data_IF_090246065298
#
_entry.id   IF_090246065298
#
_cell.length_a   1.000
_cell.length_b   1.000
_cell.length_c   1.000
_cell.angle_alpha   90.00
_cell.angle_beta   90.00
_cell.angle_gamma   90.00
#
_symmetry.space_group_name_H-M   'P 1'
#
loop_
_entity.id
_entity.type
_entity.pdbx_description
1 polymer ?
#
# COMPACT_ATOMS: atom_id res chain seq x y z
N UNK A 1 -22.02 -7.60 -26.07
CA UNK A 1 -20.40 -7.33 -27.01
C UNK A 1 -19.46 -6.53 -26.55
N UNK A 2 -19.97 -5.43 -25.54
CA UNK A 2 -19.17 -4.24 -25.87
C UNK A 2 -18.16 -3.59 -24.71
N UNK A 3 -17.78 -4.98 -24.02
CA UNK A 3 -16.72 -4.69 -22.27
C UNK A 3 -15.39 -5.05 -23.26
N UNK A 4 -14.81 -5.64 -24.01
CA UNK A 4 -13.64 -5.75 -24.91
C UNK A 4 -13.20 -4.36 -25.23
N UNK A 5 -14.36 -3.38 -26.59
CA UNK A 5 -14.02 -2.19 -26.78
C UNK A 5 -14.08 -1.29 -25.67
N UNK A 6 -14.74 -1.35 -24.44
CA UNK A 6 -14.40 -0.23 -23.59
C UNK A 6 -13.06 -1.05 -22.93
N UNK A 7 -12.72 -1.94 -22.49
CA UNK A 7 -11.23 -2.08 -21.65
C UNK A 7 -10.62 -1.72 -22.68
N UNK A 8 -10.40 -1.80 -24.47
CA UNK A 8 -9.45 -1.46 -24.79
C UNK A 8 -9.07 0.30 -25.30
N UNK A 9 -10.36 0.74 -25.43
CA UNK A 9 -10.18 2.33 -25.21
C UNK A 9 -9.67 2.89 -23.99
N UNK A 10 -10.50 2.20 -22.22
CA UNK A 10 -9.62 2.70 -21.24
C UNK A 10 -8.39 2.53 -20.73
N UNK A 11 -7.57 1.45 -21.48
CA UNK A 11 -6.42 1.08 -21.81
C UNK A 11 -5.94 1.74 -22.82
N UNK A 12 -6.18 2.37 -23.60
CA UNK A 12 -5.76 3.40 -24.79
C UNK A 12 -5.58 4.97 -24.28
N UNK A 13 -6.87 5.48 -23.39
CA UNK A 13 -6.58 6.60 -22.54
C UNK A 13 -5.35 6.37 -21.68
N UNK A 14 -5.60 5.14 -21.00
CA UNK A 14 -4.24 5.12 -19.39
C UNK A 14 -2.72 4.83 -20.49
N UNK A 15 -2.68 4.72 -21.51
CA UNK A 15 -1.53 4.11 -22.18
C UNK A 15 -0.31 5.16 -21.79
N UNK A 16 -0.78 6.14 -22.03
CA UNK A 16 0.70 7.27 -21.85
C UNK A 16 1.14 7.12 -20.39
N UNK A 17 0.36 7.09 -19.28
CA UNK A 17 0.77 7.05 -17.79
C UNK A 17 1.15 5.51 -17.64
N UNK A 18 0.75 4.73 -18.20
CA UNK A 18 1.48 3.14 -17.75
C UNK A 18 2.91 3.15 -19.00
N UNK A 19 2.31 4.01 -19.87
CA UNK A 19 3.74 3.53 -20.61
C UNK A 19 5.21 4.23 -19.65
N UNK A 20 4.72 5.66 -19.29
CA UNK A 20 5.74 6.61 -18.61
C UNK A 20 6.28 5.92 -17.30
N UNK A 21 5.00 5.34 -16.43
CA UNK A 21 5.18 4.83 -15.25
C UNK A 21 6.69 3.77 -16.00
N UNK A 22 6.58 2.51 -16.86
CA UNK A 22 7.40 1.39 -17.46
C UNK A 22 8.98 2.04 -17.66
N UNK A 23 8.80 3.24 -18.55
CA UNK A 23 9.84 3.65 -18.35
C UNK A 23 10.78 4.19 -17.58
N UNK A 24 9.79 4.92 -16.48
CA UNK A 24 10.67 5.10 -15.34
C UNK A 24 11.18 4.45 -14.61
N UNK A 25 10.23 3.04 -14.24
CA UNK A 25 11.34 2.09 -13.65
C UNK A 25 11.61 1.26 -14.03
N UNK A 26 11.73 1.14 -15.17
CA UNK A 26 12.74 0.34 -15.97
C UNK A 26 14.33 0.89 -15.76
N UNK A 27 13.96 2.47 -16.26
CA UNK A 27 15.92 3.10 -15.38
C UNK A 27 16.15 3.18 -14.14
N UNK A 28 14.94 3.46 -13.37
CA UNK A 28 15.33 3.12 -11.61
C UNK A 28 15.87 1.43 -11.43
N UNK A 29 15.44 0.55 -12.46
CA UNK A 29 15.83 -0.39 -12.25
C UNK A 29 17.48 -1.12 -13.09
N UNK A 30 17.61 -0.22 -14.18
CA UNK A 30 18.67 0.07 -14.14
C UNK A 30 19.50 0.59 -13.75
N UNK A 31 19.82 1.73 -12.93
CA UNK A 31 20.40 2.34 -11.88
C UNK A 31 21.13 1.35 -11.25
N UNK A 32 19.27 1.00 -10.30
CA UNK A 32 20.07 -0.17 -9.13
C UNK A 32 20.46 -0.95 -9.39
N UNK A 33 20.43 -1.73 -10.74
CA UNK A 33 21.38 -3.01 -11.12
C UNK A 33 23.20 -2.60 -11.25
N UNK A 34 23.02 -1.15 -11.81
CA UNK A 34 24.63 -0.77 -12.00
C UNK A 34 25.18 -0.88 -10.12
N UNK A 35 24.23 -0.17 -9.66
CA UNK A 35 24.92 -0.23 -8.27
C UNK A 35 24.96 -1.60 -7.46
N UNK A 36 24.20 -2.02 -7.64
CA UNK A 36 24.18 -3.68 -7.26
C UNK A 36 25.23 -4.15 -7.95
N UNK A 37 25.42 -4.39 -8.61
CA UNK A 37 26.45 -4.67 -10.07
C UNK A 37 27.76 -4.24 -9.07
N UNK A 38 28.14 -3.33 -9.20
CA UNK A 38 29.60 -2.60 -8.57
C UNK A 38 29.46 -2.60 -6.87
N UNK A 39 28.66 -2.96 -6.03
CA UNK A 39 29.10 -3.25 -4.68
C UNK A 39 28.72 -5.13 -4.43
N UNK A 40 29.11 -5.62 -5.88
CA UNK A 40 28.90 -7.37 -5.58
C UNK A 40 27.74 -8.20 -5.49
N UNK A 41 26.99 -7.13 -5.70
CA UNK A 41 25.37 -7.66 -5.07
C UNK A 41 24.37 -8.13 -6.46
N UNK A 42 23.87 -9.32 -6.42
CA UNK A 42 22.70 -9.44 -7.21
C UNK A 42 21.36 -8.74 -7.16
N UNK A 43 21.25 -8.43 -8.35
CA UNK A 43 19.83 -7.26 -8.67
C UNK A 43 18.22 -8.44 -8.03
N UNK A 44 18.39 -9.65 -8.24
CA UNK A 44 17.34 -10.62 -8.06
C UNK A 44 17.05 -10.57 -6.54
N UNK A 45 18.00 -11.29 -5.71
CA UNK A 45 18.28 -11.06 -4.01
C UNK A 45 17.17 -9.94 -3.65
N UNK A 46 17.97 -8.92 -4.19
CA UNK A 46 17.67 -7.74 -3.33
C UNK A 46 15.75 -7.05 -3.97
N UNK A 47 15.60 -7.65 -4.93
CA UNK A 47 14.28 -7.51 -5.10
C UNK A 47 13.11 -8.64 -4.67
N UNK A 48 13.51 -9.61 -4.57
CA UNK A 48 12.44 -10.91 -4.39
C UNK A 48 12.83 -11.85 -3.02
N UNK A 49 13.86 -11.33 -2.22
CA UNK A 49 14.29 -12.01 -1.36
C UNK A 49 14.31 -11.48 0.46
N UNK A 50 15.06 -10.13 0.00
CA UNK A 50 15.63 -9.72 1.03
C UNK A 50 14.73 -9.03 1.80
N UNK A 51 14.46 -8.35 3.27
CA UNK A 51 13.71 -7.70 3.81
C UNK A 51 12.42 -8.70 4.35
N UNK A 52 11.10 -7.41 3.70
CA UNK A 52 9.85 -8.19 4.34
C UNK A 52 9.59 -9.70 3.56
N UNK A 53 10.34 -9.05 2.00
CA UNK A 53 9.87 -10.40 1.12
C UNK A 53 10.20 -11.73 1.51
N UNK A 54 11.17 -11.86 2.33
CA UNK A 54 11.67 -13.14 3.29
C UNK A 54 10.23 -13.62 3.75
N UNK A 55 9.62 -12.59 4.60
CA UNK A 55 8.61 -13.19 5.90
C UNK A 55 7.32 -13.49 4.73
N UNK A 56 6.92 -12.92 3.24
CA UNK A 56 6.08 -13.32 2.49
C UNK A 56 6.04 -14.30 2.03
N UNK A 57 7.29 -14.56 1.72
CA UNK A 57 7.71 -16.11 0.96
C UNK A 57 7.57 -17.40 2.08
N UNK A 58 8.14 -17.02 3.07
CA UNK A 58 8.31 -17.82 4.52
C UNK A 58 6.82 -17.76 4.46
N UNK A 59 5.89 -17.15 4.74
CA UNK A 59 4.57 -17.43 5.18
C UNK A 59 3.78 -18.42 3.43
N UNK A 60 4.31 -18.16 2.68
CA UNK A 60 3.53 -18.84 1.24
C UNK A 60 4.25 -20.46 1.31
N UNK A 61 5.15 -20.43 2.15
CA UNK A 61 5.88 -21.68 2.40
C UNK A 61 5.30 -22.68 3.11
N UNK A 62 5.15 -21.83 4.21
CA UNK A 62 5.01 -22.76 5.37
C UNK A 62 3.74 -22.42 6.70
N UNK A 63 3.43 -21.45 5.98
CA UNK A 63 2.29 -21.03 7.03
C UNK A 63 2.62 -20.21 7.47
N UNK A 64 1.51 -19.52 8.38
CA UNK A 64 1.40 -18.45 9.73
C UNK A 64 2.05 -19.43 10.89
N UNK A 65 2.72 -18.53 11.93
CA UNK A 65 2.94 -19.26 12.82
C UNK A 65 1.70 -19.80 14.43
N UNK A 66 1.95 -20.12 14.88
CA UNK A 66 0.80 -20.64 15.81
C UNK A 66 0.83 -20.30 17.04
N UNK A 67 1.87 -19.43 17.78
CA UNK A 67 2.02 -19.07 19.02
C UNK A 67 2.53 -17.82 18.96
N UNK A 68 2.65 -16.96 19.82
CA UNK A 68 3.49 -15.38 19.91
C UNK A 68 4.45 -15.72 20.20
N UNK A 69 5.13 -16.33 20.86
CA UNK A 69 6.43 -16.38 21.23
C UNK A 69 7.02 -15.50 22.35
N UNK A 70 8.01 -14.95 22.31
CA UNK A 70 9.35 -13.89 23.09
C UNK A 70 9.87 -13.13 22.53
N UNK A 71 10.10 -13.40 21.38
CA UNK A 71 11.42 -12.85 20.68
C UNK A 71 11.05 -11.31 19.85
N UNK A 72 11.32 -10.65 19.92
CA UNK A 72 11.49 -9.14 19.08
C UNK A 72 11.23 -9.33 17.77
N UNK A 73 10.44 -8.76 16.72
CA UNK A 73 10.76 -8.82 15.06
C UNK A 73 10.94 -10.04 14.13
N UNK A 74 9.95 -11.18 15.17
CA UNK A 74 10.31 -12.50 14.73
C UNK A 74 8.92 -12.77 14.73
N UNK A 75 7.87 -12.47 14.48
CA UNK A 75 6.86 -13.41 14.52
C UNK A 75 5.60 -12.95 13.16
N UNK A 76 5.74 -13.54 12.10
CA UNK A 76 4.73 -13.78 10.95
C UNK A 76 3.47 -13.35 10.75
N UNK A 77 2.77 -13.01 11.97
CA UNK A 77 1.63 -12.65 12.74
C UNK A 77 1.26 -11.69 12.24
N UNK A 78 2.73 -10.63 11.90
CA UNK A 78 2.28 -9.12 11.96
C UNK A 78 2.21 -9.09 10.27
N UNK A 79 2.56 -9.96 9.28
CA UNK A 79 2.47 -9.59 7.98
C UNK A 79 0.73 -10.23 7.68
N UNK A 80 0.14 -9.10 6.87
CA UNK A 80 -1.08 -9.76 6.25
C UNK A 80 -1.33 -10.59 4.87
N UNK A 81 -2.73 -11.40 5.08
CA UNK A 81 -2.54 -12.64 4.49
C UNK A 81 -2.50 -12.58 3.13
N UNK A 82 -3.08 -11.61 2.02
CA UNK A 82 -3.26 -11.78 1.45
C UNK A 82 -2.68 -11.56 -0.28
N UNK A 83 -1.90 -10.97 0.41
CA UNK A 83 -0.15 -11.23 -0.59
C UNK A 83 0.52 -12.48 -0.40
N UNK A 84 1.07 -13.52 1.07
CA UNK A 84 1.51 -14.38 0.50
C UNK A 84 0.64 -15.45 -0.06
N UNK A 85 -0.70 -15.29 0.80
CA UNK A 85 -1.99 -16.49 0.29
C UNK A 85 -1.58 -16.57 -1.37
N UNK A 86 -1.51 -15.20 -2.06
CA UNK A 86 -1.76 -14.56 -3.48
C UNK A 86 -0.29 -15.15 -4.53
N UNK A 87 1.07 -15.63 -3.64
CA UNK A 87 2.08 -15.80 -3.47
C UNK A 87 1.78 -17.42 -3.83
N UNK A 88 1.81 -17.84 -2.87
CA UNK A 88 1.27 -19.50 -2.68
C UNK A 88 0.75 -19.84 -4.15
N UNK A 89 -0.58 -19.29 -4.29
CA UNK A 89 -1.49 -19.88 -5.24
C UNK A 89 -0.97 -19.35 -6.70
N UNK A 90 -0.15 -18.07 -7.26
CA UNK A 90 0.99 -17.78 -8.01
C UNK A 90 2.40 -19.33 -8.35
N UNK A 91 2.42 -19.93 -7.09
CA UNK A 91 3.53 -20.43 -6.93
C UNK A 91 3.13 -21.84 -7.60
N UNK A 92 1.69 -22.42 -7.32
CA UNK A 92 1.46 -23.45 -7.73
C UNK A 92 1.09 -23.47 -9.13
N UNK A 93 0.80 -22.44 -9.94
CA UNK A 93 0.21 -22.35 -11.29
C UNK A 93 1.86 -21.89 -12.32
N UNK A 94 2.91 -21.17 -11.63
CA UNK A 94 3.96 -20.55 -12.57
C UNK A 94 5.07 -21.49 -12.42
N UNK A 95 5.84 -21.99 -13.02
CA UNK A 95 7.21 -22.68 -12.77
C UNK A 95 7.92 -21.48 -12.28
N UNK A 96 9.02 -21.69 -11.22
CA UNK A 96 9.92 -21.00 -10.38
C UNK A 96 9.90 -20.84 -8.78
N UNK A 97 10.02 -20.09 -8.01
CA UNK A 97 10.36 -19.70 -6.83
C UNK A 97 9.17 -19.32 -6.68
N UNK A 98 8.94 -19.34 -5.15
CA UNK A 98 7.58 -18.45 -4.87
C UNK A 98 8.12 -17.15 -4.51
N UNK A 99 9.20 -16.77 -4.11
CA UNK A 99 10.08 -15.52 -4.33
C UNK A 99 10.32 -15.04 -5.77
N UNK A 100 10.12 -15.51 -7.08
CA UNK A 100 9.64 -14.94 -8.30
C UNK A 100 8.53 -14.83 -8.64
N UNK A 101 7.56 -16.17 -7.97
CA UNK A 101 5.90 -15.20 -8.08
C UNK A 101 5.60 -13.76 -7.00
N UNK A 102 5.99 -13.54 -6.20
CA UNK A 102 6.23 -12.45 -5.33
C UNK A 102 6.76 -11.26 -6.31
N UNK A 103 7.82 -11.69 -6.83
CA UNK A 103 8.33 -10.77 -7.39
C UNK A 103 7.31 -10.03 -8.96
N UNK A 104 6.89 -11.25 -9.43
CA UNK A 104 5.91 -11.22 -10.28
C UNK A 104 4.08 -10.40 -10.15
N UNK A 105 4.27 -10.91 -9.06
CA UNK A 105 2.39 -10.58 -8.06
C UNK A 105 2.42 -8.56 -7.98
N UNK A 106 4.20 -8.06 -7.24
CA UNK A 106 4.36 -7.12 -7.26
C UNK A 106 4.45 -6.21 -8.49
N UNK A 107 5.29 -6.25 -9.54
CA UNK A 107 5.16 -6.04 -10.68
C UNK A 107 3.80 -5.39 -11.39
N UNK A 108 3.11 -7.23 -11.69
CA UNK A 108 1.86 -6.48 -12.44
C UNK A 108 0.83 -5.88 -11.61
N UNK A 109 0.93 -6.04 -9.86
CA UNK A 109 -0.09 -5.06 -9.37
C UNK A 109 0.52 -3.13 -9.42
N UNK A 110 2.09 -3.27 -9.46
CA UNK A 110 2.35 -2.15 -9.82
C UNK A 110 1.95 -1.30 -10.80
N UNK A 111 1.62 -1.96 -12.08
CA UNK A 111 0.75 -1.53 -13.47
C UNK A 111 -0.59 -1.49 -13.09
N UNK A 112 -1.10 -2.34 -12.34
CA UNK A 112 -2.68 -1.49 -11.77
C UNK A 112 -2.83 -0.76 -10.99
N UNK A 113 -1.78 -0.40 -10.37
CA UNK A 113 -1.49 1.00 -9.35
C UNK A 113 -1.35 2.15 -10.15
N UNK A 114 -0.66 2.19 -10.68
CA UNK A 114 -0.35 3.55 -11.54
C UNK A 114 -1.83 3.73 -12.85
N UNK A 115 -2.43 2.59 -12.90
CA UNK A 115 -3.78 2.86 -13.23
C UNK A 115 -4.57 3.03 -12.89
N UNK A 116 -5.04 2.71 -11.57
CA UNK A 116 -5.79 3.06 -10.69
C UNK A 116 -5.32 4.44 -10.05
N UNK A 117 -3.92 5.69 -10.04
CA UNK A 117 -3.88 6.39 -9.95
C UNK A 117 -3.80 7.35 -10.29
N UNK A 118 -3.50 6.81 -12.33
CA UNK A 118 -4.18 7.77 -13.28
C UNK A 118 -5.58 8.03 -13.21
N UNK A 119 -6.52 6.96 -13.04
CA UNK A 119 -7.76 6.93 -13.28
C UNK A 119 -8.61 8.24 -11.92
N UNK A 120 -7.72 8.22 -10.81
CA UNK A 120 -8.33 8.86 -9.61
C UNK A 120 -7.96 10.86 -10.55
N UNK A 121 -6.26 11.02 -10.61
CA UNK A 121 -6.33 12.42 -11.47
C UNK A 121 -7.10 12.30 -12.91
N UNK A 122 -7.38 11.35 -13.53
CA UNK A 122 -8.05 11.77 -14.79
C UNK A 122 -9.75 12.28 -14.60
N UNK A 123 -10.14 11.25 -13.37
CA UNK A 123 -11.53 11.65 -12.76
C UNK A 123 -11.58 13.31 -12.55
N UNK A 124 -10.32 14.04 -11.56
CA UNK A 124 -10.76 14.95 -10.90
C UNK A 124 -9.90 16.17 -11.48
N UNK A 125 -9.03 16.32 -12.48
CA UNK A 125 -8.26 16.91 -12.84
C UNK A 125 -7.90 16.63 -14.52
N UNK A 126 -8.26 15.57 -14.86
CA UNK A 126 -8.25 15.17 -16.39
C UNK A 126 -7.03 14.72 -16.98
N UNK A 127 -6.85 14.50 -17.88
CA UNK A 127 -5.79 13.50 -18.22
C UNK A 127 -4.52 13.62 -18.45
N UNK A 128 -3.97 14.76 -18.23
CA UNK A 128 -2.31 15.83 -18.36
C UNK A 128 -2.12 15.14 -16.38
N UNK A 129 -3.09 15.55 -15.41
CA UNK A 129 -2.70 15.38 -14.32
C UNK A 129 -2.84 13.97 -13.82
N UNK A 130 -3.36 13.15 -14.18
CA UNK A 130 -3.32 11.55 -14.81
C UNK A 130 -2.10 10.93 -14.74
N UNK A 131 -1.78 11.52 -16.69
CA UNK A 131 0.01 11.10 -15.85
C UNK A 131 0.88 11.45 -15.36
N UNK A 132 0.54 12.68 -15.11
CA UNK A 132 1.78 13.43 -13.93
C UNK A 132 1.89 12.82 -12.77
N UNK A 133 0.47 12.71 -11.83
CA UNK A 133 0.56 11.67 -10.94
C UNK A 133 1.20 10.00 -10.86
N UNK A 134 0.95 9.57 -12.31
CA UNK A 134 1.44 8.08 -11.76
C UNK A 134 2.92 8.11 -12.83
N UNK A 135 3.45 9.28 -13.16
CA UNK A 135 4.77 9.44 -13.34
C UNK A 135 5.16 9.79 -12.13
N UNK A 136 5.13 10.52 -10.84
CA UNK A 136 4.99 11.23 -9.89
C UNK A 136 5.25 10.00 -9.11
N UNK A 137 4.57 8.99 -8.96
CA UNK A 137 4.31 8.01 -8.48
C UNK A 137 5.18 7.07 -8.53
N UNK A 138 5.68 6.62 -9.59
CA UNK A 138 6.94 6.09 -10.76
C UNK A 138 8.26 6.36 -9.62
N UNK A 139 8.70 7.58 -9.84
CA UNK A 139 9.80 8.15 -9.61
C UNK A 139 9.75 9.00 -7.59
N UNK A 140 9.07 8.52 -7.32
CA UNK A 140 8.82 8.93 -5.65
C UNK A 140 10.14 8.16 -4.79
N UNK A 141 10.48 8.82 -4.29
CA UNK A 141 11.58 8.42 -2.97
C UNK A 141 11.14 6.91 -2.90
N UNK A 142 12.20 5.98 -2.71
CA UNK A 142 11.65 4.56 -2.41
C UNK A 142 10.85 3.68 -3.60
N UNK A 143 10.67 4.29 -4.48
CA UNK A 143 9.82 3.66 -5.63
C UNK A 143 10.24 2.04 -5.98
N UNK A 144 11.63 1.60 -5.73
CA UNK A 144 12.16 0.41 -5.86
C UNK A 144 11.18 -0.54 -4.94
N UNK A 145 10.52 -0.34 -4.14
CA UNK A 145 9.49 -1.47 -3.01
C UNK A 145 8.28 -1.34 -3.95
N UNK A 146 8.25 -0.62 -4.83
CA UNK A 146 6.70 -0.97 -6.10
C UNK A 146 7.37 -2.38 -6.73
N UNK A 147 8.58 -2.32 -7.14
CA UNK A 147 8.86 -3.84 -7.68
C UNK A 147 9.47 -4.86 -6.75
N UNK A 148 9.55 -4.89 -5.56
CA UNK A 148 9.97 -5.76 -4.61
C UNK A 148 9.11 -6.43 -4.39
N UNK A 149 9.20 -7.99 -3.69
CA UNK A 149 8.02 -8.91 -3.52
C UNK A 149 7.84 -8.80 -2.22
N UNK A 150 6.81 -7.53 -2.13
CA UNK A 150 6.39 -6.68 -1.16
C UNK A 150 4.81 -6.63 -1.34
N UNK A 151 3.80 -5.94 -0.25
CA UNK A 151 2.99 -5.31 -0.53
C UNK A 151 1.88 -4.17 -1.06
N UNK A 152 2.83 -3.26 -1.22
CA UNK A 152 3.35 -1.84 -1.81
C UNK A 152 2.19 -1.56 -3.08
N UNK A 153 2.73 -2.39 -3.50
CA UNK A 153 2.07 -2.38 -5.13
C UNK A 153 0.61 -2.78 -5.10
N UNK A 154 0.29 -4.16 -4.17
CA UNK A 154 -0.95 -4.46 -4.20
C UNK A 154 -1.71 -3.78 -3.45
N UNK A 155 -1.38 -3.56 -2.50
CA UNK A 155 -2.09 -2.12 -1.50
C UNK A 155 -2.41 -1.19 -2.53
N UNK A 156 -1.83 -0.37 -3.08
CA UNK A 156 -1.60 0.94 -4.05
C UNK A 156 -2.58 0.77 -4.48
N UNK A 157 -2.66 -0.51 -5.23
CA UNK A 157 -3.34 -0.94 -6.75
C UNK A 157 -5.24 -0.69 -5.97
N UNK A 158 -5.33 -1.54 -5.25
CA UNK A 158 -6.54 -1.82 -4.17
C UNK A 158 -7.31 -0.44 -3.82
N UNK A 159 -6.17 0.36 -3.04
CA UNK A 159 -6.33 1.76 -2.76
C UNK A 159 -6.94 2.48 -3.59
N UNK A 160 -6.18 3.00 -4.73
CA UNK A 160 -6.74 4.27 -5.92
C UNK A 160 -7.55 3.16 -6.96
N UNK A 161 -7.86 2.25 -6.91
CA UNK A 161 -9.30 1.15 -7.20
C UNK A 161 -10.62 1.49 -6.28
N UNK A 162 -10.02 1.62 -5.44
CA UNK A 162 -11.45 1.74 -4.44
C UNK A 162 -11.88 3.14 -4.10
N UNK A 163 -10.97 4.00 -4.04
CA UNK A 163 -11.27 5.66 -4.04
C UNK A 163 -11.46 6.31 -5.15
N UNK A 164 -11.47 5.66 -6.47
CA UNK A 164 -12.01 5.96 -7.86
C UNK A 164 -13.45 5.17 -8.07
N UNK A 165 -13.91 4.04 -7.68
CA UNK A 165 -14.67 3.68 -7.52
C UNK A 165 -15.85 4.02 -6.19
N UNK A 166 -15.07 5.09 -5.17
CA UNK A 166 -16.28 5.78 -4.21
C UNK A 166 -16.25 7.14 -5.20
N UNK A 167 -15.38 7.39 -5.90
CA UNK A 167 -15.45 8.93 -6.18
C UNK A 167 -16.74 8.88 -7.58
N UNK A 168 -17.04 7.58 -8.50
CA UNK A 168 -17.34 7.13 -9.33
C UNK A 168 -19.04 6.50 -8.73
N UNK A 169 -19.20 6.49 -7.36
CA UNK A 169 -20.28 6.05 -6.92
C UNK A 169 -20.95 4.27 -6.81
N UNK A 170 -19.65 3.84 -7.11
CA UNK A 170 -19.40 2.35 -7.16
C UNK A 170 -19.15 1.75 -6.29
N UNK A 171 -20.26 1.79 -5.00
CA UNK A 171 -19.98 1.75 -3.55
C UNK A 171 -19.56 0.04 -3.25
N UNK A 172 -20.08 -0.93 -3.80
CA UNK A 172 -19.90 -2.31 -3.88
C UNK A 172 -18.43 -2.40 -3.93
N UNK A 173 -17.66 -1.57 -5.44
CA UNK A 173 -16.50 -2.09 -5.60
C UNK A 173 -15.98 -1.18 -4.90
N UNK A 174 -16.08 0.02 -4.41
CA UNK A 174 -15.13 0.34 -3.27
C UNK A 174 -15.23 0.06 -2.15
N UNK A 175 -16.00 -0.90 -1.53
CA UNK A 175 -16.21 -1.20 -0.16
C UNK A 175 -15.34 -2.69 -0.53
N UNK A 176 -15.60 -3.76 -1.69
CA UNK A 176 -14.22 -4.80 -1.76
C UNK A 176 -13.18 -4.87 -2.06
N UNK A 177 -12.48 -3.84 -3.02
CA UNK A 177 -11.57 -3.36 -2.73
C UNK A 177 -10.91 -3.16 -1.63
N UNK A 178 -11.38 -2.03 -0.57
CA UNK A 178 -11.02 -1.44 0.77
C UNK A 178 -10.90 -2.64 1.45
N UNK A 179 -11.36 -3.55 1.52
CA UNK A 179 -11.74 -5.05 1.96
C UNK A 179 -10.47 -5.61 1.44
N UNK A 180 -10.14 -5.76 0.40
CA UNK A 180 -8.62 -6.64 -0.03
C UNK A 180 -7.68 -5.83 0.49
N UNK A 181 -7.70 -4.35 0.32
CA UNK A 181 -6.66 -3.52 0.75
C UNK A 181 -6.61 -3.84 2.41
N UNK A 182 -7.45 -3.92 2.90
CA UNK A 182 -7.16 -4.32 4.81
C UNK A 182 -6.61 -5.64 5.00
N UNK A 183 -6.44 -6.63 3.57
CA UNK A 183 -5.98 -7.88 4.19
C UNK A 183 -4.43 -7.76 3.07
N UNK A 184 -3.79 -7.01 2.81
CA UNK A 184 -2.57 -6.60 2.43
C UNK A 184 -1.57 -5.81 3.33
N UNK A 185 -1.91 -4.87 4.03
CA UNK A 185 -1.38 -4.34 5.18
C UNK A 185 -2.20 -3.94 6.61
N UNK A 186 -1.75 -3.60 7.83
CA UNK A 186 -2.14 -2.85 8.99
C UNK A 186 -2.80 -1.74 8.35
N UNK A 187 -2.04 -0.83 7.65
CA UNK A 187 -2.56 0.71 7.48
C UNK A 187 -3.81 0.42 6.55
N UNK A 188 -4.37 -0.44 5.81
CA UNK A 188 -5.49 -0.98 5.17
C UNK A 188 -6.72 -0.61 6.08
N UNK A 189 -6.41 -0.34 7.01
CA UNK A 189 -7.48 0.31 8.46
C UNK A 189 -8.19 1.68 7.90
N UNK A 190 -7.11 2.61 7.18
CA UNK A 190 -7.14 4.05 6.98
C UNK A 190 -7.95 4.08 5.75
N UNK A 191 -7.77 3.00 5.09
CA UNK A 191 -8.74 3.42 3.47
C UNK A 191 -10.22 2.70 4.00
N UNK A 192 -10.34 1.90 4.92
CA UNK A 192 -11.47 1.54 5.13
C UNK A 192 -12.60 2.06 5.91
N UNK A 193 -11.97 2.63 6.75
CA UNK A 193 -12.08 3.98 8.03
C UNK A 193 -12.74 5.19 6.78
N UNK A 194 -12.02 5.50 5.93
CA UNK A 194 -12.66 6.72 4.64
C UNK A 194 -13.52 6.13 3.77
N UNK A 195 -13.71 4.89 3.05
CA UNK A 195 -14.94 3.97 2.61
C UNK A 195 -15.75 3.76 3.40
N UNK A 196 -15.99 3.69 4.91
CA UNK A 196 -16.92 3.25 5.76
C UNK A 196 -17.93 4.53 6.38
N UNK A 197 -16.44 5.91 6.40
CA UNK A 197 -17.49 7.39 7.05
C UNK A 197 -17.87 7.82 6.24
N UNK A 198 -17.55 7.83 4.85
CA UNK A 198 -18.16 8.64 3.71
C UNK A 198 -19.14 7.48 3.09
N UNK A 199 -19.74 6.43 3.34
CA UNK A 199 -20.57 6.27 2.89
C UNK A 199 -22.01 5.91 3.95
N UNK A 200 -21.57 6.25 5.45
CA UNK A 200 -22.29 6.29 6.30
C UNK A 200 -22.86 8.19 6.34
N UNK A 201 -21.63 8.77 5.73
CA UNK A 201 -22.29 10.78 5.66
C UNK A 201 -23.63 10.56 4.45
N UNK A 202 -23.03 9.81 3.34
CA UNK A 202 -24.02 9.40 2.20
C UNK A 202 -25.47 9.08 2.60
N UNK A 203 -25.19 7.76 3.15
CA UNK A 203 -26.93 7.45 4.02
C UNK A 203 -27.52 8.60 4.26
N UNK A 204 -27.40 8.81 5.44
CA UNK A 204 -27.94 10.20 6.28
C UNK A 204 -28.37 10.92 5.30
N UNK A 205 -27.64 11.62 3.89
CA UNK A 205 -28.71 12.26 3.18
C UNK A 205 -29.87 11.48 1.66
N UNK A 206 -28.85 10.18 1.99
CA UNK A 206 -29.98 9.25 1.07
C UNK A 206 -29.72 8.31 0.85
N UNK A 207 -30.62 7.20 1.58
CA UNK A 207 -30.61 5.63 1.47
C UNK A 207 -30.39 5.12 0.48
N UNK A 208 -29.12 4.28 0.42
CA UNK A 208 -28.78 3.36 -0.85
C UNK A 208 -27.91 2.19 -0.13
N UNK A 209 -28.68 1.16 -0.63
CA UNK A 209 -28.36 -0.27 -0.09
C UNK A 209 -26.79 -0.59 -0.90
N UNK A 210 -26.48 -0.23 -2.17
CA UNK A 210 -25.03 -0.61 -2.75
C UNK A 210 -24.20 0.43 -1.69
N UNK A 211 -24.57 1.80 -1.25
CA UNK A 211 -24.12 2.52 -0.12
C UNK A 211 -23.24 2.13 1.23
N UNK A 212 -24.63 1.21 1.86
CA UNK A 212 -24.35 0.39 3.02
C UNK A 212 -23.94 -0.59 2.95
N UNK A 213 -24.18 -1.46 1.70
CA UNK A 213 -23.18 -2.25 1.32
C UNK A 213 -21.47 -2.21 1.28
N UNK A 214 -21.14 -1.47 0.50
CA UNK A 214 -19.98 -0.61 0.49
C UNK A 214 -19.62 -0.59 1.55
N UNK A 215 -19.99 0.53 2.60
CA UNK A 215 -19.76 0.84 3.37
C UNK A 215 -19.44 -0.60 4.69
N UNK A 216 -19.89 -1.19 4.38
CA UNK A 216 -20.35 -2.60 5.36
C UNK A 216 -18.98 -3.56 5.00
N UNK A 217 -18.77 -3.42 3.98
CA UNK A 217 -17.70 -4.25 3.17
C UNK A 217 -16.65 -3.62 3.52
N UNK A 218 -16.19 -2.65 3.60
CA UNK A 218 -14.82 -2.09 3.65
C UNK A 218 -13.88 -2.38 4.89
N UNK A 219 -14.41 -2.43 5.99
CA UNK A 219 -13.69 -2.64 7.58
C UNK A 219 -13.64 -4.31 7.44
N UNK A 220 -14.64 -5.21 6.36
CA UNK A 220 -14.37 -6.75 6.76
C UNK A 220 -12.91 -7.59 6.36
N UNK A 221 -12.03 -7.25 5.69
CA UNK A 221 -11.02 -7.82 5.70
C UNK A 221 -10.18 -7.42 6.83
N UNK A 222 -10.05 -6.12 6.97
CA UNK A 222 -8.47 -5.84 8.15
C UNK A 222 -9.39 -6.42 9.28
N UNK A 223 -10.85 -6.39 10.01
CA UNK A 223 -11.09 -6.91 10.70
C UNK A 223 -11.33 -8.62 11.06
N UNK A 224 -10.99 -9.12 9.74
CA UNK A 224 -11.40 -10.82 9.73
C UNK A 224 -9.80 -11.25 9.63
N UNK A 225 -8.43 -10.59 9.57
CA UNK A 225 -7.12 -10.65 9.89
C UNK A 225 -6.88 -10.46 11.08
N UNK A 226 -7.19 -9.35 12.17
CA UNK A 226 -6.81 -9.41 13.58
C UNK A 226 -7.88 -9.98 14.28
N UNK A 227 -9.26 -10.33 13.79
CA UNK A 227 -9.63 -11.41 14.72
C UNK A 227 -9.66 -12.57 14.44
N UNK A 228 -8.68 -12.84 13.15
CA UNK A 228 -8.17 -14.53 12.98
C UNK A 228 -7.31 -14.74 14.20
N UNK A 229 -5.80 -13.46 14.09
CA UNK A 229 -4.88 -13.58 14.89
C UNK A 229 -5.25 -13.88 16.06
N UNK A 230 -6.80 -13.06 16.51
CA UNK A 230 -7.32 -13.06 18.04
C UNK A 230 -7.11 -14.48 18.44
N UNK A 231 -8.21 -14.94 17.60
CA UNK A 231 -8.43 -16.26 17.71
C UNK A 231 -7.64 -17.40 17.39
N UNK A 232 -6.73 -17.16 16.55
CA UNK A 232 -5.25 -18.18 16.97
C UNK A 232 -4.46 -18.15 18.04
N UNK A 233 -4.35 -16.99 18.85
CA UNK A 233 -3.70 -16.62 19.90
C UNK A 233 -4.21 -17.17 20.88
N UNK A 234 -5.77 -17.16 21.36
CA UNK A 234 -6.41 -17.43 21.77
C UNK A 234 -6.52 -15.85 23.11
N UNK A 235 -6.55 -15.13 22.13
CA UNK A 235 -6.04 -13.59 23.01
C UNK A 235 -6.95 -12.48 22.24
N UNK A 236 -8.07 -11.82 22.85
CA UNK A 236 -8.58 -10.51 22.21
C UNK A 236 -7.52 -9.21 21.66
N UNK A 237 -6.73 -9.08 21.95
CA UNK A 237 -5.38 -8.39 21.99
C UNK A 237 -4.84 -8.79 20.95
N UNK A 238 -4.58 -10.14 20.49
CA UNK A 238 -3.72 -10.95 20.01
C UNK A 238 -2.77 -10.38 18.55
N UNK A 239 -3.57 -9.28 18.06
CA UNK A 239 -2.53 -8.95 16.99
C UNK A 239 -1.71 -7.47 17.49
N UNK A 240 -2.68 -6.93 18.28
CA UNK A 240 -1.85 -5.82 18.76
C UNK A 240 -0.30 -6.44 20.02
N UNK A 241 -0.79 -7.46 20.86
CA UNK A 241 0.49 -8.15 21.06
C UNK A 241 1.93 -8.36 20.31
N UNK A 242 1.10 -9.02 18.86
CA UNK A 242 2.35 -9.29 17.61
C UNK A 242 3.05 -7.79 17.51
N UNK A 243 2.04 -6.77 17.30
CA UNK A 243 2.78 -5.31 16.59
C UNK A 243 3.54 -4.97 17.89
N UNK A 244 3.83 -5.00 19.21
CA UNK A 244 4.37 -4.61 20.71
C UNK A 244 5.78 -5.45 20.34
N UNK A 245 5.18 -6.43 19.98
CA UNK A 245 7.09 -7.73 19.41
C UNK A 245 7.58 -6.93 18.28
N UNK A 246 6.97 -6.19 17.39
CA UNK A 246 7.32 -5.76 16.00
C UNK A 246 7.78 -4.24 16.56
N UNK A 247 7.91 -4.25 17.76
CA UNK A 247 8.63 -2.77 18.51
C UNK A 247 7.20 -1.27 17.75
N UNK A 248 6.35 -1.44 17.03
CA UNK A 248 5.17 -0.94 16.59
C UNK A 248 4.27 -0.26 17.82
N UNK A 249 4.53 0.76 18.33
CA UNK A 249 4.09 1.41 19.43
C UNK A 249 3.32 2.87 18.86
N UNK A 250 2.02 3.21 19.10
CA UNK A 250 1.81 4.63 19.31
C UNK A 250 2.42 5.50 19.84
N UNK A 251 3.41 6.40 19.64
CA UNK A 251 3.97 7.04 20.89
C UNK A 251 3.85 8.85 20.43
N UNK A 252 2.92 8.74 19.73
CA UNK A 252 2.69 10.51 19.40
C UNK A 252 2.86 10.90 18.34
N UNK A 253 4.19 10.31 18.10
CA UNK A 253 5.11 11.04 16.66
C UNK A 253 6.27 11.30 17.41
N UNK A 254 6.23 11.22 18.98
CA UNK A 254 8.02 11.45 19.91
C UNK A 254 8.63 11.19 19.07
N UNK A 255 8.88 9.77 18.73
CA UNK A 255 10.05 9.51 18.02
C UNK A 255 10.34 9.58 16.28
N UNK A 256 9.21 10.16 15.67
CA UNK A 256 9.50 10.52 14.61
C UNK A 256 10.02 11.97 14.76
N UNK A 257 9.09 12.90 15.88
CA UNK A 257 10.21 13.98 15.78
C UNK A 257 12.06 14.19 16.66
N UNK A 258 12.14 13.22 17.53
CA UNK A 258 13.46 12.91 17.95
C UNK A 258 14.02 12.64 16.54
N UNK A 259 13.72 11.73 15.67
CA UNK A 259 14.86 11.05 14.53
C UNK A 259 14.49 12.44 13.44
N UNK A 260 13.61 13.12 13.31
CA UNK A 260 13.89 14.45 12.53
C UNK A 260 14.88 15.30 12.90
N UNK A 261 14.92 15.81 14.43
CA UNK A 261 15.86 16.65 15.13
C UNK A 261 17.55 15.78 15.04
N UNK A 262 17.57 14.67 15.39
CA UNK A 262 18.62 14.01 15.29
C UNK A 262 19.44 14.03 14.03
N UNK A 263 18.43 13.80 12.95
CA UNK A 263 19.37 14.04 11.44
C UNK A 263 19.54 14.80 10.71
N UNK A 264 18.28 16.08 11.01
CA UNK A 264 18.50 16.92 9.99
C UNK A 264 19.24 18.24 10.88
N UNK A 265 19.31 18.35 12.00
CA UNK A 265 20.27 19.11 12.96
C UNK A 265 21.15 18.55 13.64
N UNK A 266 21.40 17.71 14.07
CA UNK A 266 22.34 17.37 14.70
C UNK A 266 23.61 16.24 14.24
N UNK A 267 23.02 15.57 13.32
CA UNK A 267 24.24 14.50 12.77
C UNK A 267 24.94 15.12 11.44
N UNK A 268 26.02 15.57 11.61
CA UNK A 268 26.89 16.19 10.58
C UNK A 268 27.16 15.19 9.42
N UNK A 269 26.53 13.96 9.17
CA UNK A 269 26.89 12.96 8.35
C UNK A 269 25.41 12.07 8.06
N UNK A 270 24.21 12.49 7.84
CA UNK A 270 22.85 12.16 7.85
C UNK A 270 23.04 10.46 6.73
N UNK A 271 22.46 9.61 7.14
CA UNK A 271 22.27 8.48 5.85
C UNK A 271 21.44 9.29 5.01
N UNK A 272 21.62 9.38 3.66
CA UNK A 272 20.57 9.82 2.17
C UNK A 272 19.27 9.07 2.54
N UNK A 273 19.09 8.14 2.88
CA UNK A 273 17.80 7.44 2.13
C UNK A 273 17.04 8.16 4.06
N UNK A 274 17.56 8.29 4.89
CA UNK A 274 16.66 8.88 6.00
C UNK A 274 15.96 10.72 5.90
N UNK A 275 17.02 11.42 5.29
CA UNK A 275 16.93 12.97 4.62
C UNK A 275 15.31 12.32 3.81
N UNK A 276 15.60 11.64 2.68
CA UNK A 276 14.41 11.39 1.93
C UNK A 276 12.78 10.91 2.47
N UNK A 277 13.28 10.21 3.15
CA UNK A 277 12.32 9.76 4.14
C UNK A 277 11.36 11.31 4.83
N UNK A 278 12.35 12.04 5.54
CA UNK A 278 12.16 13.31 6.43
C UNK A 278 11.45 14.26 5.40
N UNK A 279 11.79 14.82 4.19
CA UNK A 279 11.43 15.40 3.25
C UNK A 279 10.56 15.06 2.63
N UNK A 280 10.13 13.56 2.46
CA UNK A 280 8.97 13.26 1.64
C UNK A 280 7.66 12.70 2.91
N UNK A 281 7.95 12.82 4.10
CA UNK A 281 6.81 13.63 5.08
C UNK A 281 6.45 15.21 4.97
N UNK A 282 7.28 15.27 5.09
CA UNK A 282 7.40 17.32 5.16
C UNK A 282 6.13 17.44 3.98
N UNK A 283 6.63 17.26 3.02
CA UNK A 283 6.35 17.36 1.31
C UNK A 283 4.77 16.93 1.48
N UNK A 284 4.74 15.26 1.62
CA UNK A 284 3.55 14.98 2.11
C UNK A 284 2.41 16.05 3.10
N UNK A 285 2.91 15.92 4.25
CA UNK A 285 1.95 16.75 5.32
C UNK A 285 1.60 18.21 4.21
N UNK A 286 2.60 18.63 3.94
CA UNK A 286 2.33 20.12 3.20
C UNK A 286 1.33 20.16 2.18
N UNK A 287 1.29 18.99 1.16
CA UNK A 287 0.64 18.66 0.21
C UNK A 287 -1.56 18.63 0.43
N UNK A 288 -0.91 17.82 1.85
CA UNK A 288 -2.54 17.36 2.56
C UNK A 288 -2.92 18.44 2.92
N UNK A 289 -2.28 19.31 3.87
CA UNK A 289 -2.90 20.75 4.09
C UNK A 289 -3.31 21.49 2.51
N UNK A 290 -2.66 21.25 1.98
CA UNK A 290 -2.63 22.22 0.21
C UNK A 290 -4.46 21.17 -0.01
N UNK A 291 -4.24 20.72 -0.02
CA UNK A 291 -5.96 19.56 -0.46
C UNK A 291 -7.53 19.95 0.12
N UNK A 292 -6.50 19.94 1.66
CA UNK A 292 -7.53 20.17 2.68
C UNK A 292 -8.26 21.65 2.60
N UNK A 293 -7.44 22.34 2.72
CA UNK A 293 -7.45 23.79 1.99
C UNK A 293 -8.27 24.16 0.56
N UNK A 294 -8.26 23.21 -0.18
CA UNK A 294 -8.49 22.77 -1.52
C UNK A 294 -9.63 22.44 -1.48
N UNK A 295 -10.35 22.02 -0.65
CA UNK A 295 -11.44 21.09 -0.10
C UNK A 295 -11.48 19.50 -1.13
N UNK A 296 -10.77 18.95 -1.58
CA UNK A 296 -10.49 18.02 -2.42
C UNK A 296 -11.34 16.96 -1.85
N UNK A 297 -12.14 16.24 -2.65
CA UNK A 297 -13.18 14.98 -2.42
C UNK A 297 -12.41 14.18 -0.71
N UNK A 298 -14.35 14.19 0.08
CA UNK A 298 -13.81 13.88 1.47
C UNK A 298 -13.05 12.32 1.36
N UNK A 299 -13.31 11.70 0.90
CA UNK A 299 -13.00 10.27 0.82
C UNK A 299 -11.05 9.79 0.76
N UNK A 300 -10.73 10.82 -0.32
CA UNK A 300 -9.11 11.34 -0.64
C UNK A 300 -8.92 11.89 0.96
N UNK A 301 -9.10 12.84 1.30
CA UNK A 301 -8.65 13.85 2.46
C UNK A 301 -9.13 12.39 3.79
N UNK A 302 -9.74 12.19 3.83
CA UNK A 302 -9.95 10.81 5.21
C UNK A 302 -8.83 10.30 4.92
N UNK A 303 -8.91 9.24 4.33
CA UNK A 303 -7.73 8.36 3.46
C UNK A 303 -6.26 8.78 3.89
N UNK A 304 -5.98 10.11 3.12
CA UNK A 304 -4.84 10.48 3.11
C UNK A 304 -4.74 10.65 4.75
N UNK A 305 -5.26 11.83 5.55
CA UNK A 305 -4.78 12.24 7.12
C UNK A 305 -4.80 10.79 7.92
N UNK A 306 -5.50 9.83 8.09
CA UNK A 306 -5.59 8.53 8.61
C UNK A 306 -4.26 8.15 8.54
N UNK A 307 -3.32 7.92 6.98
CA UNK A 307 -2.55 7.40 6.54
C UNK A 307 -0.50 8.09 6.81
N UNK A 308 -1.27 9.34 6.81
CA UNK A 308 -0.27 10.41 7.59
C UNK A 308 -0.35 10.21 9.11
N UNK A 309 -1.83 10.59 9.85
CA UNK A 309 -1.15 9.97 10.88
C UNK A 309 -0.98 8.79 11.56
N UNK A 310 -1.42 7.76 11.00
CA UNK A 310 -0.32 6.32 10.68
C UNK A 310 1.13 6.25 11.19
N UNK A 311 1.44 6.98 10.01
CA UNK A 311 2.80 6.70 9.72
C UNK A 311 3.46 8.14 10.33
N UNK A 312 2.97 9.38 11.01
CA UNK A 312 3.49 10.07 11.44
C UNK A 312 3.68 9.82 13.39
N UNK A 313 2.36 8.98 13.89
CA UNK A 313 2.64 8.49 14.87
C UNK A 313 3.06 6.96 15.01
N UNK A 314 3.68 6.79 14.47
CA UNK A 314 4.38 5.44 14.42
C UNK A 314 5.64 5.55 15.24
N UNK A 315 5.79 5.09 16.08
CA UNK A 315 7.68 5.65 16.37
C UNK A 315 8.75 3.99 15.88
N UNK A 316 8.38 3.89 15.08
CA UNK A 316 9.05 2.94 14.00
C UNK A 316 9.30 3.29 12.35
#
# INVERSE_FOLDING_TARGET
MDLPRRIVRALRHAAPAIYGYVCVRLFCLLVLSLWAHRQGHGIWPLLANDWDSSWYVGIAENGYARELGTAYDANNLAFFPLYPVAVRMLSWLLPGSPASAGLLLAVVASLFAAWGVFAVGDRLHGRRVGVFLALLWAALPVGLVQWMGYTESLFTAFAAWSLYACLTGRWVWAGTLASLAGLTRPTGVALAAAVSLVALLSLRSRFSWRVLVGGALAPLGWLAYVGWVGLRLGRADGYFAVQKLWRNNIDGGVETLRRLDDHLIEDSTPELFLIMVCVTLIVSTLLYVRCALDRQPLVLLVFTGLLLAIVLGSGG
#
